data_IF_159293723254
#
_entry.id   IF_159293723254
#
_cell.length_a   1.000
_cell.length_b   1.000
_cell.length_c   1.000
_cell.angle_alpha   90.00
_cell.angle_beta   90.00
_cell.angle_gamma   90.00
#
_symmetry.space_group_name_H-M   'P 1'
#
loop_
_entity.id
_entity.type
_entity.pdbx_description
1 polymer ?
#
# COMPACT_ATOMS: atom_id res chain seq x y z
N UNK A 1 6.88 -23.23 -14.09
CA UNK A 1 7.17 -23.03 -12.36
C UNK A 1 7.79 -21.97 -12.41
N UNK A 2 7.96 -21.55 -13.83
CA UNK A 2 9.29 -20.19 -13.43
C UNK A 2 8.67 -18.62 -13.26
N UNK A 3 7.37 -18.58 -13.89
CA UNK A 3 6.70 -17.51 -13.71
C UNK A 3 6.13 -17.14 -12.13
N UNK A 4 5.53 -18.52 -11.58
CA UNK A 4 5.10 -18.16 -9.89
C UNK A 4 6.16 -18.24 -8.78
N UNK A 5 7.10 -18.10 -9.42
CA UNK A 5 8.04 -18.03 -8.54
C UNK A 5 8.74 -16.64 -8.60
N UNK A 6 8.45 -16.09 -10.12
CA UNK A 6 8.61 -13.78 -9.86
C UNK A 6 7.44 -13.63 -9.55
N UNK A 7 6.56 -14.15 -9.86
CA UNK A 7 5.32 -13.70 -8.98
C UNK A 7 5.37 -13.32 -7.96
N UNK A 8 5.46 -14.32 -6.75
CA UNK A 8 6.07 -14.44 -5.46
C UNK A 8 6.89 -13.58 -5.26
N UNK A 9 7.90 -13.68 -5.79
CA UNK A 9 9.15 -12.61 -5.51
C UNK A 9 8.97 -11.12 -5.69
N UNK A 10 8.05 -10.61 -6.53
CA UNK A 10 7.56 -9.67 -7.26
C UNK A 10 6.33 -9.08 -5.63
N UNK A 11 5.33 -9.80 -5.20
CA UNK A 11 4.41 -9.28 -4.34
C UNK A 11 5.10 -9.30 -3.21
N UNK A 12 6.12 -10.05 -2.73
CA UNK A 12 7.46 -9.26 -1.40
C UNK A 12 8.18 -8.28 -1.79
N UNK A 13 9.03 -8.13 -2.99
CA UNK A 13 9.27 -6.61 -3.44
C UNK A 13 8.37 -5.84 -3.29
N UNK A 14 7.46 -5.76 -3.50
CA UNK A 14 6.43 -4.74 -3.15
C UNK A 14 5.98 -4.51 -1.62
N UNK A 15 6.18 -5.34 -1.02
CA UNK A 15 5.70 -5.27 0.44
C UNK A 15 6.87 -4.24 1.03
N UNK A 16 8.92 -4.26 0.79
CA UNK A 16 9.80 -4.02 0.66
C UNK A 16 10.17 -2.33 0.81
N UNK A 17 9.46 -2.24 -0.97
CA UNK A 17 9.05 -0.78 -1.23
C UNK A 17 7.97 -0.05 -1.08
N UNK A 18 6.99 -0.88 -0.37
CA UNK A 18 5.73 0.00 0.04
C UNK A 18 5.82 0.15 1.22
N UNK A 19 5.92 -0.63 1.75
CA UNK A 19 6.31 -0.39 3.46
C UNK A 19 7.47 0.78 3.52
N UNK A 20 8.72 0.92 2.96
CA UNK A 20 9.90 1.65 3.28
C UNK A 20 9.51 3.22 2.58
N UNK A 21 8.60 3.19 1.07
CA UNK A 21 7.81 4.10 0.77
C UNK A 21 7.04 5.22 1.78
N UNK A 22 6.00 4.41 2.28
CA UNK A 22 4.71 5.03 3.07
C UNK A 22 5.13 5.61 4.38
N UNK A 23 6.78 4.99 4.85
CA UNK A 23 7.29 5.05 6.20
C UNK A 23 7.90 6.68 6.08
N UNK A 24 8.69 6.70 5.00
CA UNK A 24 9.37 7.88 4.54
C UNK A 24 8.44 8.49 4.09
N UNK A 25 7.62 8.79 3.21
CA UNK A 25 6.83 9.88 3.31
C UNK A 25 5.36 10.18 4.56
N UNK A 26 5.46 9.42 5.32
CA UNK A 26 4.86 9.60 6.66
C UNK A 26 5.99 10.51 7.54
N UNK A 27 7.27 10.42 7.52
CA UNK A 27 7.95 11.07 8.48
C UNK A 27 8.49 12.28 7.89
N UNK A 28 8.50 12.19 6.80
CA UNK A 28 8.80 13.65 6.21
C UNK A 28 7.38 14.38 5.94
N UNK A 29 6.51 14.21 5.74
CA UNK A 29 5.42 14.93 6.33
C UNK A 29 4.94 15.31 7.96
N UNK A 30 5.85 14.29 8.48
CA UNK A 30 5.32 14.62 10.10
C UNK A 30 6.60 15.86 10.28
N UNK A 31 7.00 16.13 9.40
CA UNK A 31 8.67 17.26 9.58
C UNK A 31 8.13 18.42 9.43
N UNK A 32 8.91 19.25 9.30
CA UNK A 32 9.03 21.20 8.43
C UNK A 32 9.41 20.72 7.19
N UNK A 33 8.30 20.44 6.27
CA UNK A 33 8.72 20.77 4.87
C UNK A 33 9.03 21.98 3.97
N UNK A 34 10.12 21.69 3.60
CA UNK A 34 10.82 22.94 2.97
C UNK A 34 11.04 22.04 1.32
N UNK A 35 11.34 23.03 0.67
CA UNK A 35 10.85 22.13 -1.06
C UNK A 35 11.90 20.71 -1.10
N UNK A 36 13.32 20.38 -0.55
CA UNK A 36 13.34 19.23 -0.55
C UNK A 36 12.91 17.96 0.16
N UNK A 37 11.83 18.35 0.90
CA UNK A 37 11.04 18.00 1.59
C UNK A 37 9.99 17.26 0.64
N UNK A 38 9.80 18.51 0.18
CA UNK A 38 8.31 18.02 -0.72
C UNK A 38 8.66 17.52 -1.98
N UNK A 39 9.88 17.69 -2.51
CA UNK A 39 10.25 16.58 -3.76
C UNK A 39 10.17 15.20 -3.51
N UNK A 40 11.11 14.90 -2.09
CA UNK A 40 11.21 13.98 -1.32
C UNK A 40 10.39 13.14 -1.24
N UNK A 41 8.83 13.88 -0.60
CA UNK A 41 7.68 13.03 -0.42
C UNK A 41 7.05 12.62 -1.74
N UNK A 42 6.86 13.77 -2.84
CA UNK A 42 6.69 12.99 -3.57
C UNK A 42 7.44 12.24 -4.85
N UNK A 43 8.62 11.83 -4.70
CA UNK A 43 9.59 10.45 -4.82
C UNK A 43 9.13 9.29 -4.40
N UNK A 44 8.83 9.50 -2.77
CA UNK A 44 8.23 8.62 -2.00
C UNK A 44 6.93 7.70 -2.23
N UNK A 45 5.96 9.12 -2.59
CA UNK A 45 4.10 8.68 -2.77
C UNK A 45 4.53 8.12 -3.98
N UNK A 46 5.41 8.52 -5.27
CA UNK A 46 5.31 7.71 -6.61
C UNK A 46 6.25 6.30 -6.26
N UNK A 47 7.12 5.83 -5.20
CA UNK A 47 7.28 4.37 -4.53
C UNK A 47 6.10 3.50 -4.59
N UNK A 48 5.36 4.45 -3.67
CA UNK A 48 4.49 3.41 -2.69
C UNK A 48 3.17 3.55 -3.77
N UNK A 49 2.76 4.52 -4.38
CA UNK A 49 1.90 4.09 -5.91
C UNK A 49 2.92 2.89 -6.48
N UNK A 50 3.35 2.96 -6.82
CA UNK A 50 4.55 1.80 -7.54
C UNK A 50 4.15 0.34 -6.92
N UNK A 51 4.99 0.25 -5.67
CA UNK A 51 4.27 -1.06 -4.75
C UNK A 51 2.92 -1.41 -4.84
N UNK A 52 1.41 -0.37 -4.55
CA UNK A 52 0.38 -0.83 -4.62
C UNK A 52 0.12 -1.37 -6.15
N UNK A 53 0.68 -0.88 -7.50
CA UNK A 53 0.40 -1.61 -8.64
C UNK A 53 0.77 -3.00 -8.36
N UNK A 54 2.02 -3.24 -8.66
CA UNK A 54 2.78 -4.15 -7.89
C UNK A 54 2.22 -5.26 -7.11
N UNK A 55 1.92 -5.07 -5.53
CA UNK A 55 1.02 -6.17 -4.96
C UNK A 55 -0.62 -6.13 -5.88
N UNK A 56 -1.38 -5.01 -6.12
CA UNK A 56 -2.28 -5.36 -7.09
C UNK A 56 -2.39 -6.54 -8.30
N UNK A 57 -1.78 -5.96 -9.34
CA UNK A 57 -1.77 -7.38 -10.51
C UNK A 57 -1.00 -8.36 -10.19
N UNK A 58 -0.02 -8.35 -9.30
CA UNK A 58 0.35 -10.05 -8.54
C UNK A 58 -0.37 -10.64 -7.77
N UNK A 59 -1.60 -10.09 -6.64
CA UNK A 59 -2.34 -10.27 -6.60
C UNK A 59 -3.80 -11.22 -6.83
N UNK A 60 -4.11 -10.13 -8.21
CA UNK A 60 -5.16 -10.37 -9.15
C UNK A 60 -4.27 -12.15 -9.75
N UNK A 61 -3.17 -11.55 -10.50
CA UNK A 61 -2.81 -13.04 -10.52
C UNK A 61 -3.10 -13.94 -10.18
N UNK A 62 -2.40 -14.28 -8.53
CA UNK A 62 -2.83 -14.96 -8.02
C UNK A 62 -4.29 -15.86 -8.25
N UNK A 63 -4.90 -15.00 -7.87
CA UNK A 63 -6.40 -15.31 -7.99
C UNK A 63 -6.92 -15.95 -9.33
N UNK A 64 -7.05 -15.23 -10.73
CA UNK A 64 -7.04 -15.51 -11.58
C UNK A 64 -6.24 -16.33 -12.10
N UNK A 65 -5.35 -16.55 -12.40
CA UNK A 65 -4.35 -17.88 -12.80
C UNK A 65 -5.13 -19.05 -12.22
N UNK A 66 -5.88 -19.53 -11.49
CA UNK A 66 -6.94 -20.42 -10.68
C UNK A 66 -5.86 -21.56 -10.25
N UNK A 67 -5.24 -20.76 -9.49
CA UNK A 67 -4.04 -21.78 -8.88
C UNK A 67 -4.56 -22.55 -7.46
N UNK A 68 -5.57 -21.88 -6.89
CA UNK A 68 -6.43 -22.51 -5.77
C UNK A 68 -7.88 -22.75 -5.59
N UNK A 69 -8.94 -23.33 -5.80
CA UNK A 69 -9.81 -23.65 -5.94
C UNK A 69 -11.10 -22.42 -6.20
N UNK A 70 -12.43 -23.49 -6.31
CA UNK A 70 -13.40 -22.32 -6.57
C UNK A 70 -13.66 -21.32 -6.19
N UNK A 71 -14.27 -20.11 -6.86
CA UNK A 71 -14.69 -19.09 -6.34
C UNK A 71 -15.42 -18.66 -4.85
N UNK A 72 -16.02 -19.79 -4.42
CA UNK A 72 -17.34 -20.19 -3.40
C UNK A 72 -16.17 -19.97 -1.88
N UNK A 73 -14.82 -20.92 -2.34
CA UNK A 73 -13.69 -21.14 -1.18
C UNK A 73 -12.65 -19.66 -1.07
N UNK A 74 -13.02 -18.70 -1.38
CA UNK A 74 -12.09 -17.55 -1.19
C UNK A 74 -13.41 -16.54 -0.38
N UNK A 75 -14.71 -16.88 -0.86
CA UNK A 75 -15.94 -16.37 -0.11
C UNK A 75 -16.01 -16.79 1.42
N UNK A 76 -15.91 -18.06 1.45
CA UNK A 76 -15.89 -18.76 2.77
C UNK A 76 -14.49 -18.75 3.77
N UNK A 77 -13.26 -18.21 3.00
CA UNK A 77 -12.10 -17.97 3.92
C UNK A 77 -12.18 -16.50 4.53
N UNK A 78 -12.46 -16.39 5.81
CA UNK A 78 -12.62 -15.26 6.87
C UNK A 78 -11.39 -14.24 6.87
N UNK A 79 -10.10 -15.36 6.72
CA UNK A 79 -9.02 -14.22 6.34
C UNK A 79 -8.61 -13.92 5.54
N UNK A 80 -8.93 -14.28 4.24
CA UNK A 80 -9.33 -14.02 2.73
C UNK A 80 -9.87 -12.38 2.53
N UNK A 81 -11.03 -12.89 3.25
CA UNK A 81 -11.92 -11.50 3.16
C UNK A 81 -11.23 -9.87 4.45
N UNK A 82 -11.05 -10.92 5.40
CA UNK A 82 -9.94 -9.82 5.96
C UNK A 82 -9.14 -9.10 5.88
N UNK A 83 -8.35 -10.20 4.54
CA UNK A 83 -7.01 -9.18 4.00
C UNK A 83 -7.90 -8.32 2.74
N UNK A 84 -8.83 -8.70 2.01
CA UNK A 84 -9.30 -7.98 1.56
C UNK A 84 -10.21 -6.57 1.87
N UNK A 85 -10.65 -6.61 2.84
CA UNK A 85 -11.07 -5.54 3.93
C UNK A 85 -9.73 -4.64 3.92
N UNK A 86 -8.85 -5.10 4.66
CA UNK A 86 -7.56 -3.93 4.91
C UNK A 86 -7.00 -3.52 3.63
N UNK A 87 -6.73 -4.09 2.80
CA UNK A 87 -6.81 -3.86 1.43
C UNK A 87 -7.53 -2.34 1.00
N UNK A 88 -9.08 -2.62 0.85
CA UNK A 88 -9.83 -1.57 0.49
C UNK A 88 -9.85 -0.08 1.75
N UNK A 89 -9.43 -0.65 2.75
CA UNK A 89 -9.52 0.32 4.22
C UNK A 89 -8.09 1.17 3.55
N UNK A 90 -6.98 0.99 3.15
CA UNK A 90 -5.67 1.29 3.18
C UNK A 90 -5.94 2.06 1.66
N UNK A 91 -6.77 1.40 0.61
CA UNK A 91 -6.82 2.30 -0.76
C UNK A 91 -7.84 3.17 -0.53
N UNK A 92 -8.82 3.34 0.28
CA UNK A 92 -9.49 4.72 0.55
C UNK A 92 -9.05 5.70 1.17
N UNK A 93 -8.20 5.12 2.39
CA UNK A 93 -7.01 5.92 2.74
C UNK A 93 -6.27 6.75 2.22
N UNK A 94 -5.76 6.25 1.10
CA UNK A 94 -5.05 6.41 -0.19
C UNK A 94 -5.61 7.61 -1.16
N UNK A 95 -6.99 7.89 -1.43
CA UNK A 95 -7.80 8.36 -2.18
C UNK A 95 -7.23 10.04 -1.55
N UNK A 96 -6.97 10.45 -0.45
CA UNK A 96 -6.88 11.65 -0.20
C UNK A 96 -5.61 12.27 -0.10
N UNK A 97 -4.82 11.27 0.76
CA UNK A 97 -3.21 11.39 -0.03
C UNK A 97 -2.91 11.69 -1.29
N UNK A 98 -3.26 10.99 -2.24
CA UNK A 98 -3.04 11.05 -3.70
C UNK A 98 -3.35 12.47 -4.22
N UNK A 99 -4.69 12.64 -3.99
CA UNK A 99 -5.04 14.09 -4.17
C UNK A 99 -4.70 15.56 -4.16
N UNK A 100 -3.94 15.02 -2.64
CA UNK A 100 -3.40 16.23 -2.10
C UNK A 100 -1.74 16.44 -2.59
N UNK A 101 -1.57 15.24 -2.98
CA UNK A 101 -0.12 15.85 -3.30
C UNK A 101 0.33 15.89 -4.70
N UNK A 102 -0.60 15.47 -5.39
CA UNK A 102 -1.26 15.38 -7.28
C UNK A 102 -1.06 16.67 -7.16
N UNK A 103 -2.33 17.65 -6.22
CA UNK A 103 -2.32 19.32 -6.17
C UNK A 103 -1.10 20.11 -6.26
N UNK A 104 -0.11 19.53 -4.61
CA UNK A 104 1.01 20.08 -4.57
C UNK A 104 1.88 20.20 -5.46
N UNK A 105 2.39 18.68 -6.29
CA UNK A 105 3.10 18.37 -7.51
C UNK A 105 2.73 19.48 -8.27
N UNK A 106 1.31 19.96 -8.70
CA UNK A 106 0.90 20.52 -9.42
C UNK A 106 1.63 22.06 -9.86
N UNK A 107 1.14 22.58 -8.37
CA UNK A 107 1.70 23.92 -7.96
C UNK A 107 2.88 24.19 -7.62
N UNK A 108 3.90 23.37 -7.31
CA UNK A 108 5.21 23.73 -7.09
C UNK A 108 5.84 23.27 -8.61
N UNK A 109 5.21 22.30 -9.62
CA UNK A 109 5.99 22.37 -10.91
C UNK A 109 5.71 24.00 -11.16
N UNK A 110 4.22 24.63 -10.98
CA UNK A 110 4.23 26.27 -11.46
C UNK A 110 4.93 27.07 -10.58
N UNK A 111 6.09 27.18 -9.87
CA UNK A 111 6.82 27.45 -9.20
C UNK A 111 6.06 28.27 -7.57
N UNK A 112 4.76 27.44 -7.87
CA UNK A 112 4.34 28.44 -6.37
C UNK A 112 4.57 27.72 -5.45
N UNK A 113 4.29 27.82 -4.18
CA UNK A 113 4.59 27.17 -3.13
C UNK A 113 3.15 26.06 -2.39
N UNK A 114 3.28 24.73 -2.43
CA UNK A 114 2.13 24.73 -1.97
C UNK A 114 1.46 24.53 -0.80
N UNK A 115 0.31 24.93 -0.26
CA UNK A 115 -0.11 25.36 1.19
C UNK A 115 -0.12 23.92 2.02
N UNK A 116 1.29 23.85 3.23
CA UNK A 116 1.25 22.35 3.76
C UNK A 116 0.01 22.17 4.47
N UNK A 117 -1.04 23.10 5.32
CA UNK A 117 -1.20 22.51 6.13
C UNK A 117 -1.82 20.92 6.40
N UNK A 118 -2.12 20.81 5.61
CA UNK A 118 -2.89 19.48 5.40
C UNK A 118 -1.68 18.13 6.22
N UNK A 119 0.03 18.47 5.81
CA UNK A 119 1.09 17.52 5.67
C UNK A 119 0.88 16.53 7.31
N UNK A 120 0.44 17.75 8.44
CA UNK A 120 0.41 16.32 10.05
C UNK A 120 -0.54 15.36 9.91
N UNK A 121 -1.88 15.50 9.09
CA UNK A 121 -2.67 14.91 8.51
C UNK A 121 -2.32 13.55 7.99
N UNK A 122 -1.62 14.24 6.79
CA UNK A 122 -1.68 12.67 5.76
C UNK A 122 -0.17 12.01 6.14
N UNK A 123 0.70 12.88 7.37
CA UNK A 123 1.40 12.11 7.98
C UNK A 123 1.43 10.95 8.93
N UNK A 124 -0.41 11.42 9.65
CA UNK A 124 -0.72 10.15 10.52
C UNK A 124 -1.65 9.19 9.39
N UNK A 125 -1.81 9.47 8.50
CA UNK A 125 -2.70 8.31 7.63
C UNK A 125 -1.54 7.79 6.41
N UNK A 126 -0.38 8.02 6.55
CA UNK A 126 0.66 7.63 6.05
C UNK A 126 1.17 6.45 7.04
N UNK A 127 0.78 7.07 8.25
CA UNK A 127 1.15 5.77 9.62
C UNK A 127 0.73 5.02 9.18
N UNK A 128 -0.87 5.09 9.62
CA UNK A 128 -1.59 4.02 9.91
C UNK A 128 -1.64 3.29 8.32
N UNK A 129 -1.78 3.95 7.51
CA UNK A 129 -1.40 2.74 6.52
C UNK A 129 -0.31 1.76 6.29
N UNK A 130 0.92 1.96 6.73
CA UNK A 130 2.01 1.37 7.42
C UNK A 130 1.51 0.64 8.43
N UNK A 131 1.13 0.56 9.62
CA UNK A 131 0.25 -0.05 10.57
C UNK A 131 -0.23 -1.07 9.93
N UNK A 132 -1.28 -0.93 8.89
CA UNK A 132 -2.54 -1.69 8.41
C UNK A 132 -1.50 -2.95 7.15
N UNK A 133 -0.24 -2.31 6.40
CA UNK A 133 0.60 -3.47 5.65
C UNK A 133 0.85 -4.24 6.78
N UNK A 134 1.63 -3.73 8.03
CA UNK A 134 2.23 -4.85 8.86
C UNK A 134 1.03 -5.58 9.05
N UNK A 135 0.34 -5.37 9.35
CA UNK A 135 -1.19 -6.26 9.77
C UNK A 135 -2.15 -7.12 8.88
N UNK A 136 -1.51 -6.79 7.38
CA UNK A 136 -1.58 -7.64 6.30
C UNK A 136 -0.66 -8.82 6.76
N UNK A 137 0.73 -8.55 7.01
CA UNK A 137 1.84 -9.36 6.99
C UNK A 137 1.26 -10.44 7.87
N UNK A 138 1.20 -9.92 8.61
CA UNK A 138 0.76 -10.90 10.23
C UNK A 138 -0.47 -12.04 9.64
N UNK A 139 -1.56 -11.63 8.78
CA UNK A 139 -2.35 -11.70 9.05
C UNK A 139 -2.35 -13.30 7.76
N UNK A 140 -1.51 -12.88 6.32
CA UNK A 140 -0.85 -13.18 5.95
C UNK A 140 -0.05 -14.73 6.42
N UNK A 141 0.69 -14.61 7.30
CA UNK A 141 1.75 -15.49 8.25
C UNK A 141 0.69 -16.48 9.04
N UNK A 142 -0.36 -15.75 9.42
CA UNK A 142 -1.34 -16.63 10.37
C UNK A 142 -2.13 -17.55 9.57
N UNK A 143 -2.62 -16.88 8.11
CA UNK A 143 -3.50 -18.22 7.02
C UNK A 143 -2.35 -19.20 6.69
N UNK A 144 -1.15 -18.68 6.59
CA UNK A 144 0.23 -19.87 6.34
C UNK A 144 0.09 -20.93 7.11
N UNK A 145 -0.15 -21.02 8.60
CA UNK A 145 -0.02 -21.74 9.61
C UNK A 145 -1.36 -22.49 9.63
N UNK A 146 -2.67 -22.19 8.67
CA UNK A 146 -3.96 -22.23 8.68
C UNK A 146 -4.78 -22.10 9.94
N UNK A 147 -4.29 -21.09 10.47
CA UNK A 147 -5.51 -20.44 11.19
C UNK A 147 -6.77 -19.24 10.25
N UNK A 148 -8.14 -19.92 10.72
CA UNK A 148 -9.14 -19.23 9.42
C UNK A 148 -8.99 -20.40 8.36
N UNK A 149 -9.29 -21.50 8.29
CA UNK A 149 -10.40 -22.54 7.35
C UNK A 149 -11.05 -22.82 8.92
N UNK A 150 -11.87 -22.61 8.78
CA UNK A 150 -13.00 -23.38 9.77
C UNK A 150 -13.22 -24.84 9.28
N UNK A 151 -12.51 -25.63 10.48
CA UNK A 151 -12.78 -26.60 10.96
C UNK A 151 -14.34 -26.94 11.23
#
# INVERSE_FOLDING_TARGET
MTTRWLVAGLHLLALGIGLGAVWVRARILGARLDEAGLRAVFRADTWWGVAALLWISTGLWRVLAGVEKNTAYYFQNHLFLTKMALLAIILALEVWPIITLLEWRRRAKAGEQPATGAAPALARISFAQAGLVVLMVFLAAAMARGYGASS
#
